data_IF_908118860926
#
_entry.id   IF_908118860926
#
_cell.length_a   1.000
_cell.length_b   1.000
_cell.length_c   1.000
_cell.angle_alpha   90.00
_cell.angle_beta   90.00
_cell.angle_gamma   90.00
#
_symmetry.space_group_name_H-M   'P 1'
#
loop_
_entity.id
_entity.type
_entity.pdbx_description
1 polymer ?
#
# COMPACT_ATOMS: atom_id res chain seq x y z
N UNK A 1 64.81 -38.20 -5.25
CA UNK A 1 63.36 -37.46 -5.79
C UNK A 1 63.53 -37.25 -6.96
N UNK A 2 62.73 -38.16 -7.60
CA UNK A 2 62.93 -37.62 -9.76
C UNK A 2 61.56 -37.61 -9.55
N UNK A 3 60.64 -36.46 -10.29
CA UNK A 3 59.97 -36.94 -11.68
C UNK A 3 58.67 -37.05 -11.29
N UNK A 4 57.58 -36.15 -11.88
CA UNK A 4 56.77 -36.02 -12.76
C UNK A 4 55.78 -34.73 -13.03
N UNK A 5 55.95 -34.51 -14.34
CA UNK A 5 54.50 -33.14 -14.33
C UNK A 5 53.26 -33.39 -14.82
N UNK A 6 52.37 -32.43 -15.22
CA UNK A 6 51.11 -32.51 -16.59
C UNK A 6 50.02 -32.65 -16.87
N UNK A 7 49.65 -32.18 -16.85
CA UNK A 7 48.07 -32.48 -16.99
C UNK A 7 47.61 -33.45 -18.46
N UNK A 8 45.74 -33.66 -18.19
CA UNK A 8 45.28 -33.79 -19.70
C UNK A 8 44.81 -35.61 -19.43
N UNK A 9 43.33 -35.24 -19.85
CA UNK A 9 42.63 -36.07 -20.04
C UNK A 9 42.65 -38.04 -20.91
N UNK A 10 41.39 -38.58 -20.16
CA UNK A 10 41.40 -39.67 -20.85
C UNK A 10 39.85 -39.56 -19.99
N UNK A 11 38.75 -39.51 -20.95
CA UNK A 11 38.57 -40.22 -22.26
C UNK A 11 37.45 -41.17 -21.90
N UNK A 12 36.05 -41.44 -22.63
CA UNK A 12 35.37 -42.15 -23.33
C UNK A 12 34.09 -42.82 -22.00
N UNK A 13 33.03 -42.40 -21.91
CA UNK A 13 31.91 -42.55 -23.54
C UNK A 13 30.64 -42.27 -22.91
N UNK A 14 29.95 -41.68 -24.41
CA UNK A 14 28.51 -41.68 -24.46
C UNK A 14 27.59 -42.74 -23.65
N UNK A 15 26.68 -42.50 -23.44
CA UNK A 15 25.36 -42.98 -23.02
C UNK A 15 24.23 -42.10 -22.82
N UNK A 16 23.28 -41.96 -23.50
CA UNK A 16 22.19 -41.23 -23.46
C UNK A 16 21.35 -41.66 -22.14
N UNK A 17 20.59 -40.84 -21.94
CA UNK A 17 18.98 -40.57 -20.95
C UNK A 17 18.41 -39.17 -21.03
N UNK A 18 17.41 -39.14 -21.95
CA UNK A 18 16.31 -38.31 -22.23
C UNK A 18 16.09 -36.88 -22.14
N UNK A 19 16.58 -36.44 -23.44
CA UNK A 19 15.53 -35.47 -23.98
C UNK A 19 14.10 -35.31 -23.01
N UNK A 20 14.19 -33.98 -22.00
CA UNK A 20 12.73 -33.55 -21.44
C UNK A 20 12.96 -32.01 -22.20
N UNK A 21 12.32 -32.47 -23.33
CA UNK A 21 11.56 -30.83 -23.48
C UNK A 21 10.85 -30.49 -22.76
N UNK A 22 11.35 -29.06 -21.97
CA UNK A 22 9.96 -28.18 -21.45
C UNK A 22 10.42 -27.03 -22.58
N UNK A 23 9.44 -27.13 -23.78
CA UNK A 23 9.04 -25.66 -24.19
C UNK A 23 8.79 -24.29 -23.47
N UNK A 24 9.44 -23.69 -22.87
CA UNK A 24 8.94 -22.73 -22.38
C UNK A 24 8.31 -21.91 -23.27
N UNK A 25 6.86 -21.67 -23.42
CA UNK A 25 5.99 -21.33 -24.24
C UNK A 25 6.17 -19.51 -23.03
N UNK A 26 6.79 -19.10 -24.16
CA UNK A 26 6.51 -17.50 -23.78
C UNK A 26 5.25 -17.09 -24.19
N UNK A 27 4.25 -16.90 -23.10
CA UNK A 27 2.59 -15.97 -23.17
C UNK A 27 2.94 -14.77 -23.37
N UNK A 28 3.48 -14.30 -24.66
CA UNK A 28 3.26 -13.03 -25.01
C UNK A 28 1.94 -12.77 -25.37
N UNK A 29 1.40 -12.56 -24.29
CA UNK A 29 -0.49 -11.76 -24.36
C UNK A 29 0.16 -10.23 -24.37
N UNK A 30 -0.12 -10.02 -25.93
CA UNK A 30 -0.21 -8.21 -25.80
C UNK A 30 -1.16 -7.92 -25.22
N UNK A 31 -1.32 -7.45 -23.76
CA UNK A 31 -2.05 -6.64 -23.26
C UNK A 31 -1.55 -5.44 -24.07
N UNK A 32 -3.42 -4.93 -24.58
CA UNK A 32 -3.45 -3.04 -24.54
C UNK A 32 -2.76 -2.51 -23.61
N UNK A 33 -2.41 -1.39 -23.95
CA UNK A 33 -1.91 -0.22 -22.94
C UNK A 33 -3.25 0.02 -22.44
N UNK A 34 -4.58 -0.53 -22.14
CA UNK A 34 -5.42 0.09 -20.80
C UNK A 34 -4.79 0.48 -19.61
N UNK A 35 -4.24 1.43 -19.52
CA UNK A 35 -4.12 1.80 -18.26
C UNK A 35 -4.98 1.09 -17.38
N UNK A 36 -4.88 0.26 -16.20
CA UNK A 36 -5.82 -0.37 -15.46
C UNK A 36 -5.22 0.60 -14.20
N UNK A 37 -6.36 0.82 -14.03
CA UNK A 37 -6.94 1.90 -12.84
C UNK A 37 -6.78 0.87 -11.55
N UNK A 38 -5.84 1.10 -11.41
CA UNK A 38 -5.68 -0.32 -10.03
C UNK A 38 -6.68 0.33 -9.26
N UNK A 39 -7.98 -0.52 -8.75
CA UNK A 39 -9.09 -0.38 -7.90
C UNK A 39 -8.35 0.08 -6.63
N UNK A 40 -7.66 1.17 -6.03
CA UNK A 40 -7.29 1.35 -5.36
C UNK A 40 -7.99 1.99 -3.47
N UNK A 41 -8.08 1.17 -2.46
CA UNK A 41 -9.09 1.80 -1.51
C UNK A 41 -9.03 3.41 -0.78
N UNK A 42 -9.87 3.98 -1.11
CA UNK A 42 -9.79 5.42 -0.87
C UNK A 42 -9.92 5.49 0.70
N UNK A 43 -8.81 6.10 1.39
CA UNK A 43 -8.90 6.45 2.92
C UNK A 43 -8.79 7.54 2.96
N UNK A 44 -9.18 8.42 4.23
CA UNK A 44 -9.04 9.23 4.50
C UNK A 44 -8.60 9.61 6.07
N UNK A 45 -7.42 10.54 5.88
CA UNK A 45 -6.63 10.22 7.21
C UNK A 45 -6.40 12.23 7.70
N UNK A 46 -6.66 11.96 9.08
CA UNK A 46 -7.17 13.11 9.53
C UNK A 46 -6.16 14.70 9.41
N UNK A 47 -4.55 13.52 10.15
CA UNK A 47 -3.34 14.70 10.40
C UNK A 47 -1.81 13.57 9.56
N UNK A 48 -0.68 14.35 9.09
CA UNK A 48 0.39 13.60 9.08
C UNK A 48 0.64 12.54 10.04
N UNK A 49 1.17 12.42 10.47
CA UNK A 49 1.16 10.97 11.32
C UNK A 49 0.17 9.87 10.75
N UNK A 50 -0.97 10.23 10.49
CA UNK A 50 -1.67 9.48 10.22
C UNK A 50 -2.07 9.12 8.56
N UNK A 51 -1.33 9.98 7.78
CA UNK A 51 -1.06 10.47 6.48
C UNK A 51 -0.20 9.49 5.96
N UNK A 52 0.93 9.18 6.73
CA UNK A 52 2.39 8.42 6.86
C UNK A 52 1.97 7.29 6.84
N UNK A 53 1.28 6.72 7.81
CA UNK A 53 0.89 5.25 8.40
C UNK A 53 0.50 4.61 7.54
N UNK A 54 -0.98 5.53 6.75
CA UNK A 54 -2.03 4.72 6.00
C UNK A 54 -1.25 4.61 5.04
N UNK A 55 -0.59 5.86 4.08
CA UNK A 55 0.32 5.66 2.89
C UNK A 55 1.45 4.50 2.91
N UNK A 56 2.42 3.91 4.05
CA UNK A 56 2.94 3.31 4.78
C UNK A 56 2.79 1.84 4.46
N UNK A 57 1.75 1.34 4.84
CA UNK A 57 0.98 0.25 5.27
C UNK A 57 -0.04 -0.26 4.16
N UNK A 58 -0.67 0.37 3.59
CA UNK A 58 -1.33 0.69 2.28
C UNK A 58 -0.46 0.79 0.75
N UNK A 59 0.84 0.93 0.90
CA UNK A 59 1.66 0.80 -0.41
C UNK A 59 0.56 1.30 -1.62
N UNK A 60 0.79 0.72 -2.37
CA UNK A 60 -0.01 0.83 -3.86
C UNK A 60 -1.21 0.30 -3.91
N UNK A 61 -1.82 -0.08 -2.86
CA UNK A 61 -3.35 -0.34 -2.82
C UNK A 61 -4.35 0.80 -2.21
N UNK A 62 -3.69 1.49 -1.97
CA UNK A 62 -4.64 2.84 -0.89
C UNK A 62 -4.30 4.27 -1.97
N UNK A 63 -5.16 4.98 -1.35
CA UNK A 63 -5.20 6.89 -2.14
C UNK A 63 -5.75 6.99 -0.62
N UNK A 64 -4.59 7.84 0.09
CA UNK A 64 -4.90 8.84 1.00
C UNK A 64 -5.27 10.15 0.39
N UNK A 65 -6.26 10.23 1.36
CA UNK A 65 -7.01 11.52 1.35
C UNK A 65 -6.34 12.13 2.77
N UNK A 66 -5.40 13.32 2.73
CA UNK A 66 -4.81 14.47 3.59
C UNK A 66 -5.97 15.23 4.27
N UNK A 67 -6.46 15.69 5.50
CA UNK A 67 -7.56 16.37 5.49
C UNK A 67 -6.44 17.14 6.24
N UNK A 68 -5.88 17.19 6.66
CA UNK A 68 -4.61 18.86 7.21
C UNK A 68 -4.04 18.84 6.04
N UNK A 69 -3.73 20.04 4.96
CA UNK A 69 -3.18 20.33 4.52
C UNK A 69 -1.33 20.20 4.85
N UNK A 70 -0.40 20.21 3.87
CA UNK A 70 0.86 20.43 4.86
C UNK A 70 1.08 21.75 5.08
N UNK A 71 1.43 21.79 6.15
CA UNK A 71 2.14 23.03 6.69
C UNK A 71 1.42 24.13 7.42
N UNK A 72 -0.15 23.15 7.72
CA UNK A 72 -1.49 23.54 7.96
C UNK A 72 -1.35 23.02 10.12
N UNK A 73 -1.76 23.65 10.67
CA UNK A 73 -1.75 23.01 11.96
C UNK A 73 -2.92 22.38 12.50
N UNK A 74 -2.58 20.77 12.59
CA UNK A 74 -3.65 19.63 13.11
C UNK A 74 -4.79 20.21 13.59
N UNK A 75 -4.77 20.77 14.83
CA UNK A 75 -5.55 21.48 15.38
C UNK A 75 -6.73 22.17 14.80
N UNK A 76 -5.92 23.15 14.15
CA UNK A 76 -6.83 24.58 13.81
C UNK A 76 -7.66 24.41 12.58
N UNK A 77 -7.05 22.87 11.56
CA UNK A 77 -7.51 22.83 10.61
C UNK A 77 -9.33 23.17 10.41
N UNK A 78 -9.43 24.17 9.10
CA UNK A 78 -10.68 24.07 8.63
C UNK A 78 -10.69 23.54 7.23
N UNK A 79 -11.67 22.33 7.57
CA UNK A 79 -12.07 21.41 6.24
C UNK A 79 -12.87 22.24 5.18
N UNK A 80 -12.03 22.60 3.79
CA UNK A 80 -12.84 22.63 2.52
C UNK A 80 -13.96 21.65 1.76
N UNK A 81 -15.01 22.76 1.45
CA UNK A 81 -15.74 21.85 0.71
C UNK A 81 -15.53 20.95 0.06
N UNK A 82 -14.12 21.35 -0.91
CA UNK A 82 -13.64 19.86 -1.78
C UNK A 82 -13.40 18.57 -0.65
N UNK A 83 -12.29 19.13 0.19
CA UNK A 83 -11.91 17.74 1.12
C UNK A 83 -13.00 17.26 1.71
N UNK A 84 -14.25 18.00 1.97
CA UNK A 84 -15.39 17.21 2.47
C UNK A 84 -15.97 16.41 1.66
N UNK A 85 -16.16 16.69 0.46
CA UNK A 85 -16.54 15.87 -0.96
C UNK A 85 -15.53 14.55 -0.97
N UNK A 86 -14.56 15.09 -1.05
CA UNK A 86 -13.49 13.91 -1.03
C UNK A 86 -13.42 12.78 -0.12
N UNK A 87 -13.34 13.23 1.54
CA UNK A 87 -13.70 12.39 2.38
C UNK A 87 -15.13 11.81 2.08
N UNK A 88 -15.90 11.99 1.70
CA UNK A 88 -17.73 11.48 1.79
C UNK A 88 -17.18 10.30 0.49
N UNK A 89 -16.19 10.09 -0.15
CA UNK A 89 -16.33 8.90 -1.33
C UNK A 89 -15.46 8.57 -0.82
N UNK A 90 -14.70 8.40 0.81
CA UNK A 90 -13.79 7.30 1.43
C UNK A 90 -14.41 6.01 1.71
N UNK A 91 -13.50 5.23 1.73
CA UNK A 91 -13.95 3.74 2.19
C UNK A 91 -14.13 3.77 3.83
N UNK A 92 -12.89 4.35 4.32
CA UNK A 92 -12.67 4.75 5.50
C UNK A 92 -11.96 6.46 6.14
N UNK A 93 -12.23 6.46 7.23
CA UNK A 93 -11.33 7.96 7.58
C UNK A 93 -10.89 7.13 9.13
N UNK A 94 -9.32 7.58 9.21
CA UNK A 94 -8.68 7.42 10.33
C UNK A 94 -8.74 8.95 10.94
N UNK A 95 -9.00 8.69 12.64
CA UNK A 95 -8.94 10.49 12.89
C UNK A 95 -8.45 9.92 14.60
N UNK A 96 -8.04 10.60 15.36
CA UNK A 96 -8.19 11.20 16.69
C UNK A 96 -9.60 11.79 17.42
N UNK A 97 -10.64 11.14 18.08
CA UNK A 97 -10.92 12.02 18.53
C UNK A 97 -11.07 12.66 20.39
N UNK A 98 -11.78 12.93 21.18
CA UNK A 98 -11.43 14.09 22.31
C UNK A 98 -11.03 15.30 22.44
N UNK A 99 -11.58 15.94 21.00
CA UNK A 99 -11.54 17.02 20.74
C UNK A 99 -9.85 17.80 20.09
N UNK A 100 -9.23 17.02 19.18
CA UNK A 100 -8.04 16.74 18.77
C UNK A 100 -8.37 17.68 17.36
N UNK A 101 -9.14 17.84 16.50
CA UNK A 101 -9.49 18.51 15.76
C UNK A 101 -11.13 18.06 15.61
N UNK A 102 -11.96 19.34 16.10
CA UNK A 102 -13.07 19.66 16.12
C UNK A 102 -13.68 19.85 14.71
N UNK A 103 -13.17 20.12 13.47
CA UNK A 103 -13.89 20.23 12.53
C UNK A 103 -14.30 19.78 11.70
N UNK A 104 -13.07 18.28 11.78
CA UNK A 104 -13.00 16.91 11.69
C UNK A 104 -13.82 15.98 12.00
N UNK A 105 -13.84 15.57 13.25
CA UNK A 105 -14.49 15.07 14.37
C UNK A 105 -16.00 15.08 13.94
N UNK A 106 -16.65 16.59 13.62
CA UNK A 106 -17.86 16.95 13.53
C UNK A 106 -18.11 16.44 11.85
N UNK A 107 -17.26 16.40 11.36
CA UNK A 107 -17.04 16.31 9.81
C UNK A 107 -17.83 14.45 9.27
N UNK A 108 -16.54 13.59 10.40
CA UNK A 108 -16.61 12.37 10.72
C UNK A 108 -18.15 12.18 11.50
N UNK A 109 -18.36 12.88 12.30
CA UNK A 109 -20.11 12.54 13.07
C UNK A 109 -20.84 12.52 11.84
N UNK A 110 -21.02 13.25 10.88
CA UNK A 110 -22.02 13.49 9.56
C UNK A 110 -22.17 12.62 8.47
N UNK A 111 -20.62 11.82 8.48
CA UNK A 111 -20.70 10.54 7.56
C UNK A 111 -21.82 9.45 7.39
N UNK A 112 -21.92 9.03 6.35
CA UNK A 112 -23.08 8.06 6.36
C UNK A 112 -22.27 6.32 7.15
N UNK A 113 -22.96 5.31 7.43
CA UNK A 113 -22.61 4.26 8.50
C UNK A 113 -21.67 3.36 7.53
N UNK A 114 -21.82 3.50 6.06
CA UNK A 114 -21.25 2.58 5.31
C UNK A 114 -19.81 3.22 5.14
N UNK A 115 -18.89 4.30 5.42
CA UNK A 115 -18.06 4.71 5.32
C UNK A 115 -17.30 4.10 7.14
N UNK A 116 -16.43 3.08 7.49
CA UNK A 116 -15.28 2.80 7.99
C UNK A 116 -15.12 3.88 9.07
N UNK A 117 -15.30 4.28 10.11
CA UNK A 117 -14.95 5.53 11.04
C UNK A 117 -13.70 4.24 12.01
N UNK A 118 -12.91 5.10 11.66
CA UNK A 118 -11.41 4.83 12.78
C UNK A 118 -11.11 6.14 14.00
N UNK A 119 -11.28 6.12 15.33
CA UNK A 119 -10.97 6.73 16.04
C UNK A 119 -9.56 5.84 16.42
N UNK A 120 -8.80 6.60 16.69
CA UNK A 120 -7.53 5.90 16.83
C UNK A 120 -6.79 5.44 18.83
N UNK A 121 -7.98 6.88 19.21
CA UNK A 121 -7.13 6.96 20.47
C UNK A 121 -8.61 6.38 21.06
N UNK A 122 -9.64 5.71 20.72
CA UNK A 122 -10.65 4.93 21.88
C UNK A 122 -9.99 3.28 21.21
N UNK A 123 -9.99 3.55 20.16
CA UNK A 123 -9.48 1.82 19.66
C UNK A 123 -8.14 1.26 20.15
N UNK A 124 -7.15 2.00 20.82
CA UNK A 124 -5.87 1.30 21.02
C UNK A 124 -6.38 0.87 22.95
N UNK A 125 -6.10 -0.29 23.22
CA UNK A 125 -5.87 -0.84 24.29
C UNK A 125 -4.63 -1.05 24.15
N UNK A 126 -4.06 -0.17 24.87
CA UNK A 126 -2.56 -0.24 25.66
C UNK A 126 -2.28 -2.17 26.39
N UNK A 127 -1.37 -3.12 26.38
CA UNK A 127 -1.74 -4.38 27.19
C UNK A 127 -2.33 -4.38 28.34
N UNK A 128 -3.29 -4.82 28.83
CA UNK A 128 -3.69 -4.83 30.56
C UNK A 128 -2.76 -6.24 30.73
#
# INVERSE_FOLDING_TARGET
MRIIPRTSHRGISVLAFVAMSSLFVSCSSASDPSSETKDTVKISASFYPLVEIASRVGGDKVTVVELTPPGEGAHDVQLTAKTLDEMSRSQAVFYISDGFQPDVEKAVASLPNTIVKKDLLSTLSLLN
#
